data_IF_734084923506
#
_entry.id   IF_734084923506
#
_cell.length_a   1.000
_cell.length_b   1.000
_cell.length_c   1.000
_cell.angle_alpha   90.00
_cell.angle_beta   90.00
_cell.angle_gamma   90.00
#
_symmetry.space_group_name_H-M   'P 1'
#
loop_
_entity.id
_entity.type
_entity.pdbx_description
1 polymer ?
#
# COMPACT_ATOMS: atom_id res chain seq x y z
N UNK A 1 33.74 2.02 -8.25
CA UNK A 1 33.40 3.24 -9.28
C UNK A 1 31.84 2.56 -8.62
N UNK A 2 31.13 3.86 -7.19
CA UNK A 2 29.79 3.89 -7.27
C UNK A 2 28.96 3.79 -7.95
N UNK A 3 27.67 3.25 -8.65
CA UNK A 3 26.75 3.42 -9.19
C UNK A 3 26.00 4.53 -8.66
N UNK A 4 25.82 6.05 -8.78
CA UNK A 4 24.90 6.46 -8.72
C UNK A 4 23.54 6.00 -8.99
N UNK A 5 22.42 6.14 -8.44
CA UNK A 5 21.09 5.62 -8.32
C UNK A 5 20.25 6.82 -7.85
N UNK A 6 20.78 8.13 -8.11
CA UNK A 6 19.49 9.31 -7.97
C UNK A 6 18.44 9.24 -8.65
N UNK A 7 16.99 9.26 -8.75
CA UNK A 7 16.13 9.65 -9.45
C UNK A 7 16.64 11.01 -10.91
N UNK A 8 17.23 12.09 -9.48
CA UNK A 8 17.36 13.12 -10.31
C UNK A 8 18.85 13.36 -11.06
N UNK A 9 20.10 12.22 -11.19
CA UNK A 9 20.70 11.73 -12.12
C UNK A 9 20.14 11.01 -13.12
N UNK A 10 19.44 10.01 -13.00
CA UNK A 10 18.88 8.87 -13.95
C UNK A 10 17.95 9.10 -14.96
N UNK A 11 16.81 9.51 -14.06
CA UNK A 11 15.39 10.22 -14.98
C UNK A 11 16.15 11.31 -16.46
N UNK A 12 17.22 11.95 -16.30
CA UNK A 12 17.06 12.85 -17.18
C UNK A 12 18.15 12.05 -18.52
N UNK A 13 18.86 10.96 -17.88
CA UNK A 13 19.71 10.00 -18.82
C UNK A 13 19.35 9.40 -19.75
N UNK A 14 17.89 8.73 -18.91
CA UNK A 14 16.87 7.68 -19.32
C UNK A 14 16.23 8.49 -20.45
N UNK A 15 15.83 9.56 -20.70
CA UNK A 15 15.04 10.33 -21.36
C UNK A 15 15.81 10.56 -22.55
N UNK A 16 17.21 11.17 -22.29
CA UNK A 16 18.41 11.54 -22.98
C UNK A 16 18.43 10.32 -24.09
N UNK A 17 18.67 8.91 -23.14
CA UNK A 17 18.71 7.47 -24.25
C UNK A 17 17.35 7.35 -24.85
N UNK A 18 16.18 7.08 -24.79
CA UNK A 18 14.99 7.11 -25.25
C UNK A 18 14.84 8.17 -25.87
N UNK A 19 14.95 9.50 -26.32
CA UNK A 19 14.75 10.13 -27.43
C UNK A 19 16.14 10.27 -28.16
N UNK A 20 17.32 9.93 -27.94
CA UNK A 20 18.25 9.26 -29.18
C UNK A 20 17.46 7.89 -29.69
N UNK A 21 17.06 6.76 -29.24
CA UNK A 21 16.61 5.57 -29.37
C UNK A 21 15.66 5.87 -30.91
N UNK A 22 14.77 6.70 -30.18
CA UNK A 22 13.62 6.95 -31.15
C UNK A 22 14.12 7.86 -32.22
N UNK A 23 14.49 8.43 -32.52
CA UNK A 23 15.62 9.46 -33.42
C UNK A 23 16.58 8.23 -34.22
N UNK A 24 17.12 7.71 -33.95
CA UNK A 24 17.51 6.49 -34.48
C UNK A 24 16.83 5.82 -35.41
N UNK A 25 15.77 4.53 -34.47
CA UNK A 25 15.06 3.63 -35.01
C UNK A 25 13.55 3.91 -35.92
N UNK A 26 13.14 5.10 -36.05
CA UNK A 26 11.88 5.80 -36.38
C UNK A 26 11.05 5.17 -36.18
N UNK A 27 11.36 4.25 -34.63
CA UNK A 27 9.93 3.94 -34.16
C UNK A 27 10.29 4.43 -32.86
N UNK A 28 8.34 5.42 -32.45
CA UNK A 28 8.02 5.69 -31.17
C UNK A 28 7.47 5.00 -30.75
N UNK A 29 8.61 4.22 -29.46
CA UNK A 29 8.52 3.18 -28.79
C UNK A 29 7.02 3.89 -27.87
N UNK A 30 6.09 3.32 -28.07
CA UNK A 30 4.56 3.18 -27.71
C UNK A 30 4.88 3.14 -26.06
N UNK A 31 5.19 3.57 -25.16
CA UNK A 31 5.35 3.79 -24.10
C UNK A 31 3.85 3.42 -23.66
N UNK A 32 3.47 2.47 -23.12
CA UNK A 32 2.06 2.20 -23.21
C UNK A 32 1.69 2.60 -21.80
N UNK A 33 0.99 3.62 -21.41
CA UNK A 33 0.63 4.85 -20.25
C UNK A 33 -0.03 3.64 -19.78
N UNK A 34 0.11 2.39 -19.10
CA UNK A 34 -0.78 1.77 -18.27
C UNK A 34 -1.67 3.04 -17.20
N UNK A 35 -3.01 3.13 -17.21
CA UNK A 35 -3.80 3.63 -16.63
C UNK A 35 -3.46 4.20 -15.28
N UNK A 36 -3.08 4.85 -13.98
CA UNK A 36 -2.49 5.06 -13.06
C UNK A 36 -3.60 5.58 -12.28
N UNK A 37 -4.29 4.96 -10.81
CA UNK A 37 -4.68 5.83 -9.76
C UNK A 37 -3.66 6.37 -8.62
N UNK A 38 -4.38 7.73 -8.22
CA UNK A 38 -3.88 7.62 -6.70
C UNK A 38 -4.70 7.19 -5.81
N UNK A 39 -6.09 6.66 -5.66
CA UNK A 39 -6.79 5.89 -5.03
C UNK A 39 -6.00 4.51 -4.87
N UNK A 40 -5.79 4.11 -3.21
CA UNK A 40 -5.32 3.06 -2.71
C UNK A 40 -6.31 2.23 -2.75
N UNK A 41 -7.73 2.63 -2.48
CA UNK A 41 -8.97 1.18 -2.35
C UNK A 41 -8.58 0.70 -0.89
N UNK A 42 -8.24 1.88 -0.11
CA UNK A 42 -8.09 1.00 1.16
C UNK A 42 -9.19 0.92 1.68
N UNK A 43 -9.33 -0.59 2.24
CA UNK A 43 -10.51 -0.81 3.21
C UNK A 43 -9.66 -2.10 4.00
N UNK A 44 -11.01 -2.49 4.78
CA UNK A 44 -10.20 -4.15 5.77
C UNK A 44 -11.26 -5.03 5.78
N UNK A 45 -10.28 -6.51 5.77
CA UNK A 45 -11.02 -7.60 5.79
C UNK A 45 -11.07 -8.11 7.28
N UNK A 46 -12.09 -8.80 7.66
CA UNK A 46 -11.71 -9.02 9.39
C UNK A 46 -11.41 -10.43 8.99
N UNK A 47 -11.30 -11.27 10.19
CA UNK A 47 -11.11 -12.62 10.58
C UNK A 47 -12.30 -13.80 9.41
N UNK A 48 -13.67 -13.00 9.38
CA UNK A 48 -14.06 -13.64 9.11
C UNK A 48 -14.31 -13.74 7.60
N UNK A 49 -13.49 -12.48 6.78
CA UNK A 49 -13.95 -12.48 5.37
C UNK A 49 -14.92 -11.46 5.16
N UNK A 50 -15.42 -10.72 6.18
CA UNK A 50 -16.05 -9.57 5.97
C UNK A 50 -15.12 -7.97 5.45
N UNK A 51 -15.74 -7.68 4.62
CA UNK A 51 -15.17 -6.56 4.52
C UNK A 51 -15.57 -5.18 4.99
N UNK A 52 -14.90 -4.20 5.25
CA UNK A 52 -15.16 -3.23 6.36
C UNK A 52 -14.85 -1.61 5.52
N UNK A 53 -15.65 -0.85 4.67
CA UNK A 53 -15.11 0.04 3.99
C UNK A 53 -15.14 1.23 5.05
N UNK A 54 -13.97 2.51 4.89
CA UNK A 54 -13.73 3.38 5.41
C UNK A 54 -15.40 4.35 6.02
N UNK A 55 -15.59 4.63 6.93
CA UNK A 55 -16.38 5.70 7.26
C UNK A 55 -16.26 7.06 6.68
N UNK A 56 -14.89 7.14 7.07
CA UNK A 56 -13.96 8.43 6.50
C UNK A 56 -12.56 8.32 6.24
N UNK A 57 -12.42 8.99 5.47
CA UNK A 57 -11.40 9.35 4.74
C UNK A 57 -11.36 10.85 4.37
N UNK A 58 -9.90 11.47 4.56
CA UNK A 58 -9.23 12.51 4.12
C UNK A 58 -8.02 13.02 4.38
N UNK A 59 -7.36 13.92 3.45
CA UNK A 59 -6.09 13.75 3.21
C UNK A 59 -5.48 11.95 3.97
N UNK A 60 -4.79 11.79 5.03
CA UNK A 60 -3.88 10.59 5.41
C UNK A 60 -4.53 9.88 6.15
N UNK A 61 -5.70 10.15 6.82
CA UNK A 61 -6.48 9.38 7.81
C UNK A 61 -7.33 8.34 7.33
N UNK A 62 -7.65 7.25 7.58
CA UNK A 62 -8.67 6.50 7.21
C UNK A 62 -9.01 6.18 8.86
N UNK A 63 -11.01 6.17 8.78
CA UNK A 63 -11.37 5.72 9.72
C UNK A 63 -12.51 4.66 9.40
N UNK A 64 -12.49 3.27 10.58
CA UNK A 64 -13.33 2.21 10.22
C UNK A 64 -14.18 1.74 11.05
N UNK A 65 -15.08 1.53 11.11
CA UNK A 65 -16.31 0.88 12.37
C UNK A 65 -15.84 -0.44 12.24
N UNK A 66 -15.47 -1.15 13.92
CA UNK A 66 -15.84 -2.13 13.80
C UNK A 66 -16.48 -2.60 14.38
N UNK A 67 -17.49 -4.24 14.07
CA UNK A 67 -18.17 -4.66 15.35
C UNK A 67 -17.43 -5.52 16.27
N UNK A 68 -17.95 -5.35 17.32
CA UNK A 68 -18.15 -6.43 18.79
C UNK A 68 -17.20 -7.44 18.14
N UNK A 69 -16.14 -8.24 18.67
CA UNK A 69 -15.74 -9.49 18.16
C UNK A 69 -14.84 -9.91 17.49
N UNK A 70 -14.15 -8.31 16.28
CA UNK A 70 -12.85 -8.40 15.05
C UNK A 70 -11.54 -8.70 16.41
N UNK A 71 -11.11 -9.78 15.64
CA UNK A 71 -9.85 -9.85 16.83
C UNK A 71 -8.53 -9.65 15.86
N UNK A 72 -9.02 -9.38 14.45
CA UNK A 72 -7.48 -9.30 13.48
C UNK A 72 -8.68 -8.89 12.27
N UNK A 73 -7.44 -7.94 11.87
CA UNK A 73 -7.94 -7.55 10.42
C UNK A 73 -6.66 -7.56 9.10
N UNK A 74 -6.88 -7.69 8.02
CA UNK A 74 -5.88 -7.14 7.01
C UNK A 74 -6.10 -5.74 6.23
N UNK A 75 -5.30 -5.29 6.40
CA UNK A 75 -5.28 -4.10 5.19
C UNK A 75 -5.09 -4.29 4.43
N UNK A 76 -6.03 -4.02 2.97
CA UNK A 76 -5.98 -4.32 2.02
C UNK A 76 -6.06 -2.83 0.97
N UNK A 77 -5.26 -2.95 0.11
CA UNK A 77 -5.15 -1.72 -0.44
C UNK A 77 -4.83 -2.19 -2.06
N UNK A 78 -4.64 -1.45 -3.35
CA UNK A 78 -3.92 -1.66 -4.53
C UNK A 78 -2.28 -1.64 -3.78
N UNK A 79 -2.06 -2.34 -4.71
CA UNK A 79 -0.13 -1.96 -4.48
C UNK A 79 0.55 -2.10 -5.95
N UNK A 80 1.44 -1.63 -5.91
CA UNK A 80 2.55 -1.33 -7.26
C UNK A 80 3.71 -1.78 -7.16
N UNK A 81 4.23 -1.93 -8.26
CA UNK A 81 6.02 -1.68 -8.26
C UNK A 81 6.16 -0.26 -8.25
N UNK A 82 7.05 0.79 -7.47
CA UNK A 82 7.84 1.72 -7.78
C UNK A 82 8.47 1.64 -9.03
N UNK A 83 9.32 0.59 -9.87
CA UNK A 83 9.58 0.92 -10.79
C UNK A 83 8.60 0.81 -12.12
N UNK A 84 7.69 0.02 -11.76
CA UNK A 84 6.58 0.15 -12.53
C UNK A 84 5.35 1.08 -12.97
N UNK A 85 5.17 2.16 -11.30
CA UNK A 85 4.61 2.97 -11.70
C UNK A 85 5.30 4.67 -11.78
N UNK A 86 6.56 4.68 -11.72
CA UNK A 86 7.77 5.76 -11.36
C UNK A 86 8.40 5.81 -12.91
N UNK A 87 9.08 4.12 -13.21
CA UNK A 87 9.68 4.06 -14.52
C UNK A 87 11.22 3.56 -13.91
N UNK A 88 11.47 3.09 -14.81
CA UNK A 88 12.76 1.54 -14.46
C UNK A 88 14.00 2.48 -14.40
N UNK A 89 14.19 3.54 -14.04
CA UNK A 89 15.38 4.62 -13.25
C UNK A 89 15.02 4.38 -11.51
N UNK A 90 13.73 3.51 -10.60
CA UNK A 90 13.88 3.13 -9.41
C UNK A 90 14.11 1.77 -9.27
N UNK A 91 14.83 1.60 -8.50
CA UNK A 91 15.22 0.16 -8.29
C UNK A 91 14.67 -1.13 -6.99
N UNK A 92 13.58 0.10 -6.99
CA UNK A 92 12.38 -0.37 -5.76
C UNK A 92 11.17 -1.22 -6.40
N UNK A 93 11.71 -3.02 -6.17
CA UNK A 93 10.83 -4.04 -7.03
C UNK A 93 9.78 -4.72 -6.14
N UNK A 94 9.35 -3.45 -4.85
CA UNK A 94 8.58 -4.07 -4.08
C UNK A 94 7.10 -3.86 -4.40
N UNK A 95 6.09 -4.95 -4.23
CA UNK A 95 4.76 -4.74 -4.04
C UNK A 95 4.94 -3.67 -3.14
N UNK A 96 4.45 -2.11 -3.47
CA UNK A 96 3.69 -1.78 -2.38
C UNK A 96 2.72 -1.22 -2.12
N UNK A 97 1.86 -1.45 -1.10
CA UNK A 97 0.69 -0.89 -0.60
C UNK A 97 0.79 0.65 -0.24
N UNK A 98 0.50 0.42 1.49
CA UNK A 98 0.24 2.22 1.64
C UNK A 98 1.54 1.87 2.39
N UNK A 99 2.16 3.17 3.11
CA UNK A 99 2.68 3.65 4.15
C UNK A 99 1.93 3.73 5.02
N UNK A 100 2.15 3.41 6.90
CA UNK A 100 1.26 3.69 7.91
C UNK A 100 1.91 3.97 8.72
N UNK A 101 1.93 5.04 9.42
CA UNK A 101 3.06 5.81 10.81
C UNK A 101 2.16 5.69 12.01
N UNK A 102 0.78 5.35 11.89
CA UNK A 102 0.06 5.37 13.42
C UNK A 102 -1.12 4.49 13.02
N UNK A 103 -0.99 3.74 14.09
CA UNK A 103 -2.76 3.09 14.43
C UNK A 103 -3.34 2.83 15.57
N UNK A 104 -4.41 3.86 15.66
CA UNK A 104 -4.77 3.30 16.97
C UNK A 104 -6.77 2.90 16.88
N UNK A 105 -6.91 2.28 18.20
CA UNK A 105 -8.01 1.51 18.35
C UNK A 105 -9.04 2.66 19.60
N UNK A 106 -10.43 2.88 19.00
CA UNK A 106 -10.63 3.88 19.85
C UNK A 106 -12.18 3.00 19.95
N UNK A 107 -12.62 3.33 21.72
CA UNK A 107 -14.04 2.50 21.93
C UNK A 107 -14.18 3.92 22.92
N UNK A 108 -15.61 3.25 23.10
CA UNK A 108 -16.20 4.49 24.07
C UNK A 108 -15.28 4.83 25.33
N UNK A 109 -14.75 3.61 25.81
CA UNK A 109 -14.00 3.92 27.29
C UNK A 109 -12.59 4.51 27.38
N UNK A 110 -12.07 4.71 26.23
CA UNK A 110 -10.31 4.45 26.02
C UNK A 110 -10.03 4.43 24.51
N UNK A 111 -8.88 5.22 24.33
CA UNK A 111 -7.92 5.07 22.99
C UNK A 111 -6.72 4.02 23.48
N UNK A 112 -6.28 3.35 22.69
CA UNK A 112 -5.24 2.52 22.74
C UNK A 112 -4.56 2.33 21.48
N UNK A 113 -3.23 2.92 21.22
CA UNK A 113 -2.46 2.81 20.13
C UNK A 113 -2.18 1.09 19.99
N UNK A 114 -2.09 0.58 18.75
CA UNK A 114 -1.12 -0.39 17.82
C UNK A 114 -0.18 -0.22 17.28
N UNK A 115 0.85 -0.86 18.07
CA UNK A 115 2.46 -0.73 17.34
C UNK A 115 2.61 -1.74 16.90
N UNK A 116 1.93 -2.86 16.56
CA UNK A 116 2.75 -4.49 16.27
C UNK A 116 3.54 -4.20 14.90
N UNK A 117 2.74 -3.08 13.81
CA UNK A 117 3.25 -2.96 12.50
C UNK A 117 4.79 -2.15 12.45
N UNK A 118 5.37 -1.82 13.91
CA UNK A 118 6.50 -0.96 13.87
C UNK A 118 7.98 -2.12 15.04
N UNK A 119 7.12 -3.26 15.30
CA UNK A 119 7.98 -4.09 15.95
C UNK A 119 8.70 -4.81 15.11
N UNK A 120 10.12 -5.28 15.81
CA UNK A 120 11.07 -6.23 15.26
C UNK A 120 10.63 -7.63 14.38
N UNK A 121 9.33 -8.02 15.23
CA UNK A 121 8.55 -9.54 14.84
C UNK A 121 7.13 -8.65 14.44
N UNK A 122 7.30 -8.52 12.76
CA UNK A 122 5.90 -8.03 11.87
C UNK A 122 5.08 -9.37 11.76
N UNK A 123 3.75 -8.36 11.76
CA UNK A 123 3.16 -9.72 11.31
C UNK A 123 3.02 -9.75 9.57
N UNK A 124 2.63 -10.82 9.21
CA UNK A 124 2.53 -10.66 7.83
C UNK A 124 2.07 -9.56 6.66
N UNK A 125 2.33 -8.99 5.68
CA UNK A 125 2.24 -8.13 4.72
C UNK A 125 3.13 -6.94 5.05
N UNK A 126 3.65 -6.94 6.03
CA UNK A 126 4.61 -5.98 6.46
C UNK A 126 5.54 -5.94 5.99
N UNK A 127 6.88 -4.88 5.25
CA UNK A 127 7.84 -4.70 4.93
C UNK A 127 8.80 -4.25 6.37
N UNK A 128 9.75 -5.10 6.62
CA UNK A 128 11.03 -4.08 7.50
C UNK A 128 11.71 -3.53 7.45
N UNK A 129 11.40 -2.43 8.59
CA UNK A 129 12.06 -1.05 8.19
C UNK A 129 12.51 -0.34 9.98
N UNK A 130 13.07 0.21 9.79
CA UNK A 130 13.61 0.67 10.87
C UNK A 130 13.22 2.46 11.33
N UNK A 131 12.14 2.44 10.24
CA UNK A 131 11.73 3.91 10.38
C UNK A 131 10.10 4.49 11.23
N UNK A 132 9.40 5.62 11.01
CA UNK A 132 9.03 5.78 12.18
C UNK A 132 7.04 5.16 11.47
N UNK A 133 7.05 4.51 10.37
CA UNK A 133 6.02 3.68 9.57
C UNK A 133 6.84 2.42 8.93
N UNK A 134 5.23 1.96 8.36
CA UNK A 134 5.68 0.51 7.83
C UNK A 134 4.97 0.29 6.28
N UNK A 135 5.62 0.03 5.47
CA UNK A 135 4.84 -0.28 4.50
C UNK A 135 4.28 -1.77 4.20
N UNK A 136 3.12 -1.84 4.00
CA UNK A 136 2.33 -3.13 3.57
C UNK A 136 2.61 -3.76 2.54
N UNK A 137 2.36 -4.40 1.69
CA UNK A 137 2.75 -5.27 0.58
C UNK A 137 0.96 -5.14 -0.33
N UNK A 138 0.13 -4.56 0.15
CA UNK A 138 -0.81 -4.55 -0.43
C UNK A 138 -1.82 -5.38 0.79
N UNK A 139 -1.65 -6.38 1.29
CA UNK A 139 -2.58 -6.80 2.27
C UNK A 139 -1.81 -7.28 3.79
N UNK A 140 -1.69 -6.52 4.29
CA UNK A 140 -1.02 -6.35 5.82
C UNK A 140 -1.90 -6.59 7.16
N UNK A 141 -1.32 -7.74 7.73
CA UNK A 141 -2.21 -8.78 9.11
C UNK A 141 -2.13 -7.29 10.11
N UNK A 142 -2.95 -7.15 10.61
CA UNK A 142 -3.13 -6.35 11.97
C UNK A 142 -3.81 -7.12 12.90
N UNK A 143 -2.99 -7.87 13.89
CA UNK A 143 -4.12 -8.35 15.52
C UNK A 143 -4.61 -7.36 15.94
N UNK A 144 -5.66 -7.09 16.55
CA UNK A 144 -6.26 -6.14 17.40
C UNK A 144 -6.32 -6.43 18.70
N UNK A 145 -6.30 -5.37 19.77
CA UNK A 145 -6.16 -5.79 21.22
C UNK A 145 -7.30 -6.32 22.02
N UNK A 146 -7.44 -6.93 23.22
CA UNK A 146 -8.74 -7.32 23.37
C UNK A 146 -9.69 -6.49 23.39
N UNK A 147 -9.23 -5.46 23.89
CA UNK A 147 -10.30 -4.29 23.78
C UNK A 147 -11.32 -3.99 22.66
N UNK A 148 -10.89 -4.42 21.29
CA UNK A 148 -12.02 -4.78 19.76
C UNK A 148 -13.01 -5.73 20.35
N UNK A 149 -12.94 -6.98 20.97
CA UNK A 149 -13.76 -8.03 21.38
C UNK A 149 -14.73 -7.88 21.74
N UNK A 150 -14.63 -6.95 22.56
CA UNK A 150 -15.99 -6.27 24.08
C UNK A 150 -17.06 -5.12 23.50
N UNK A 151 -16.55 -4.10 22.57
CA UNK A 151 -17.49 -3.40 22.53
C UNK A 151 -17.14 -2.97 20.94
N UNK A 152 -17.74 -2.37 20.22
CA UNK A 152 -17.91 -1.19 18.92
C UNK A 152 -16.52 -0.76 19.22
N UNK A 153 -15.95 -0.43 18.08
CA UNK A 153 -14.55 0.17 18.03
C UNK A 153 -14.31 0.67 16.87
N UNK A 154 -13.55 2.16 16.57
CA UNK A 154 -13.33 2.72 15.64
C UNK A 154 -11.46 2.65 15.15
N UNK A 155 -11.01 2.23 14.60
CA UNK A 155 -9.95 1.80 13.88
C UNK A 155 -9.49 3.12 13.10
N UNK A 156 -8.17 4.24 13.58
CA UNK A 156 -8.16 4.85 12.56
C UNK A 156 -6.50 4.69 12.39
N UNK A 157 -6.21 4.92 10.55
CA UNK A 157 -5.18 4.91 10.56
C UNK A 157 -4.41 6.01 9.99
N UNK A 158 -3.10 6.31 9.78
CA UNK A 158 -2.44 7.38 9.18
C UNK A 158 -1.63 6.55 8.22
N UNK A 159 -2.21 7.24 7.40
CA UNK A 159 -1.27 6.71 5.85
C UNK A 159 -0.40 7.86 5.06
N UNK A 160 0.85 7.63 5.76
CA UNK A 160 2.19 8.81 4.73
C UNK A 160 2.54 8.99 3.88
N UNK A 161 2.41 7.73 3.19
CA UNK A 161 2.67 7.39 1.43
C UNK A 161 1.75 6.72 0.59
N UNK A 162 1.24 6.83 -0.05
CA UNK A 162 0.79 5.58 -1.06
C UNK A 162 1.08 5.98 -2.64
N UNK A 163 0.71 5.08 -3.68
CA UNK A 163 0.59 4.80 -4.74
C UNK A 163 1.98 5.78 -5.62
N UNK A 164 1.72 6.13 -7.07
CA UNK A 164 0.57 5.57 -7.70
C UNK A 164 0.47 4.18 -7.81
N UNK A 165 -1.01 3.93 -8.77
CA UNK A 165 -0.81 2.24 -8.64
C UNK A 165 -1.82 2.23 -10.15
N UNK A 166 -1.06 0.47 -10.46
CA UNK A 166 -1.51 0.63 -12.14
C UNK A 166 -2.93 0.01 -11.49
N UNK A 167 -3.65 0.19 -12.62
CA UNK A 167 -5.25 -0.18 -12.92
C UNK A 167 -5.44 -1.62 -13.66
N UNK A 168 -4.04 -2.09 -14.59
CA UNK A 168 -4.64 -2.84 -15.37
C UNK A 168 -4.14 -4.60 -14.72
N UNK A 169 -3.13 -4.19 -13.09
CA UNK A 169 -2.43 -5.76 -12.54
C UNK A 169 -3.94 -5.97 -11.59
N UNK A 170 -4.68 -5.34 -11.94
CA UNK A 170 -6.47 -5.93 -10.61
C UNK A 170 -7.34 -6.59 -11.83
N UNK A 171 -6.82 -7.12 -13.19
CA UNK A 171 -7.49 -7.73 -13.88
C UNK A 171 -7.24 -9.27 -13.45
N UNK A 172 -5.98 -10.01 -13.22
CA UNK A 172 -5.39 -11.06 -13.14
C UNK A 172 -5.73 -12.00 -11.76
N UNK A 173 -5.75 -11.22 -10.81
CA UNK A 173 -6.24 -11.47 -9.71
C UNK A 173 -7.77 -11.98 -9.21
N UNK A 174 -8.21 -11.31 -10.12
CA UNK A 174 -10.02 -11.53 -9.78
C UNK A 174 -9.75 -13.18 -10.99
N UNK A 175 -9.14 -13.52 -12.15
CA UNK A 175 -9.29 -14.47 -13.23
C UNK A 175 -8.76 -15.85 -12.42
N UNK A 176 -7.93 -16.04 -11.07
CA UNK A 176 -7.38 -16.86 -10.77
C UNK A 176 -8.68 -17.94 -9.80
N UNK A 177 -9.21 -16.74 -9.14
CA UNK A 177 -10.34 -16.94 -7.96
C UNK A 177 -11.61 -17.40 -8.76
N UNK A 178 -11.81 -17.59 -9.76
CA UNK A 178 -13.21 -17.80 -10.73
C UNK A 178 -13.28 -19.16 -10.97
N UNK A 179 -11.93 -20.35 -10.52
CA UNK A 179 -11.50 -21.52 -11.20
C UNK A 179 -10.86 -21.81 -10.25
N UNK A 180 -11.77 -22.90 -8.98
CA UNK A 180 -11.61 -23.78 -8.28
C UNK A 180 -12.93 -24.27 -7.36
#
# INVERSE_FOLDING_TARGET
MPLCIERAFVEPLFHSLVARAAAASGQEGAVTLSEQTMDPDLHLVTQTGAVVRPVYHKAAQYRFMLPPGVTSVRIVSRASRPTDTVGPFVDDRRMLGVAIASVQLITADQTQSITTHLQADKPAGWYATDTSHAWTDGNASLPLPALAKKAMSMLCLEVCAAGPYRLADQAEEKTVAQSA
#
